data_IF_881833650630
#
_entry.id   IF_881833650630
#
_cell.length_a   1.000
_cell.length_b   1.000
_cell.length_c   1.000
_cell.angle_alpha   90.00
_cell.angle_beta   90.00
_cell.angle_gamma   90.00
#
_symmetry.space_group_name_H-M   'P 1'
#
loop_
_entity.id
_entity.type
_entity.pdbx_description
1 polymer ?
#
# COMPACT_ATOMS: atom_id res chain seq x y z
N UNK A 1 -12.74 -7.83 19.90
CA UNK A 1 -14.16 -8.12 18.76
C UNK A 1 -15.41 -7.65 20.06
N UNK A 2 -15.58 -7.42 21.24
CA UNK A 2 -16.48 -7.15 21.95
C UNK A 2 -16.83 -5.83 22.00
N UNK A 3 -15.51 -4.56 22.20
CA UNK A 3 -15.50 -3.62 22.17
C UNK A 3 -15.71 -2.87 21.02
N UNK A 4 -15.55 -3.23 20.30
CA UNK A 4 -16.07 -3.07 18.59
C UNK A 4 -17.25 -2.98 18.07
N UNK A 5 -17.87 -4.42 18.14
CA UNK A 5 -19.02 -5.14 17.59
C UNK A 5 -20.55 -4.57 18.00
N UNK A 6 -20.28 -3.50 19.33
CA UNK A 6 -21.10 -2.86 19.83
C UNK A 6 -21.43 -1.24 19.02
N UNK A 7 -20.62 -0.68 18.42
CA UNK A 7 -20.11 0.57 18.13
C UNK A 7 -21.56 1.10 16.52
N UNK A 8 -21.63 -0.56 16.08
CA UNK A 8 -22.63 -0.26 15.14
C UNK A 8 -22.85 -1.84 14.21
N UNK A 9 -23.74 -1.44 13.53
CA UNK A 9 -24.29 -2.30 13.05
C UNK A 9 -24.42 -3.07 11.75
N UNK A 10 -23.02 -4.02 12.02
CA UNK A 10 -22.13 -4.59 11.12
C UNK A 10 -22.66 -5.77 10.02
N UNK A 11 -22.52 -5.98 9.38
CA UNK A 11 -22.94 -6.78 8.29
C UNK A 11 -22.60 -8.47 8.79
N UNK A 12 -21.16 -8.10 8.86
CA UNK A 12 -20.33 -9.35 8.88
C UNK A 12 -18.87 -8.77 10.06
N UNK A 13 -18.47 -9.91 10.50
CA UNK A 13 -17.53 -9.61 11.80
C UNK A 13 -16.63 -10.63 11.54
N UNK A 14 -15.48 -10.75 10.81
CA UNK A 14 -14.37 -11.43 10.62
C UNK A 14 -13.46 -11.18 11.70
N UNK A 15 -13.04 -11.90 12.51
CA UNK A 15 -11.42 -11.85 13.03
C UNK A 15 -10.20 -12.12 12.50
N UNK A 16 -9.51 -11.45 11.98
CA UNK A 16 -8.13 -11.47 11.02
C UNK A 16 -6.99 -11.29 11.68
N UNK A 17 -5.62 -12.11 10.99
CA UNK A 17 -4.14 -11.60 11.27
C UNK A 17 -3.88 -11.57 9.92
N UNK A 18 -3.35 -10.57 9.77
CA UNK A 18 -2.62 -10.66 8.75
C UNK A 18 -1.36 -11.13 8.31
N UNK A 19 -0.51 -10.69 9.80
CA UNK A 19 0.54 -10.91 9.73
C UNK A 19 0.68 -12.74 9.60
N UNK A 20 0.15 -13.05 10.39
CA UNK A 20 -0.29 -14.58 10.72
C UNK A 20 -1.05 -15.13 10.18
N UNK A 21 -1.59 -14.67 8.78
CA UNK A 21 -2.50 -15.47 7.73
C UNK A 21 -3.85 -16.07 8.46
N UNK A 22 -4.27 -15.24 9.65
CA UNK A 22 -4.94 -16.08 10.04
C UNK A 22 -6.79 -15.84 9.47
N UNK A 23 -7.48 -16.48 9.45
CA UNK A 23 -8.84 -15.83 8.19
C UNK A 23 -9.40 -15.12 7.07
N UNK A 24 -7.72 -15.05 6.64
CA UNK A 24 -7.65 -14.08 5.77
C UNK A 24 -8.45 -14.45 4.30
N UNK A 25 -8.44 -15.59 4.30
CA UNK A 25 -9.36 -16.42 3.41
C UNK A 25 -10.80 -16.13 3.35
N UNK A 26 -11.10 -15.71 4.01
CA UNK A 26 -12.89 -15.60 4.49
C UNK A 26 -13.02 -13.83 3.58
N UNK A 27 -12.24 -13.43 4.06
CA UNK A 27 -12.24 -11.54 3.49
C UNK A 27 -12.62 -11.15 2.08
N UNK A 28 -12.04 -12.16 1.15
CA UNK A 28 -12.59 -12.02 -0.64
C UNK A 28 -13.98 -12.42 -0.60
N UNK A 29 -14.21 -13.62 -0.30
CA UNK A 29 -15.83 -14.01 -0.23
C UNK A 29 -16.82 -13.15 0.12
N UNK A 30 -16.38 -12.72 1.22
CA UNK A 30 -17.16 -11.91 2.14
C UNK A 30 -17.64 -10.37 1.39
N UNK A 31 -16.35 -9.98 1.26
CA UNK A 31 -16.30 -8.62 0.03
C UNK A 31 -17.21 -8.63 -0.77
N UNK A 32 -17.44 -9.66 -1.83
CA UNK A 32 -17.73 -10.11 -2.61
C UNK A 32 -19.57 -10.24 -3.03
N UNK A 33 -20.01 -10.90 -1.55
CA UNK A 33 -21.46 -10.80 -1.35
C UNK A 33 -22.44 -9.42 -1.36
N UNK A 34 -21.09 -8.24 -0.94
CA UNK A 34 -21.93 -6.92 -0.90
C UNK A 34 -21.61 -6.18 -1.80
N UNK A 35 -20.54 -6.30 -2.85
CA UNK A 35 -20.45 -5.82 -4.05
C UNK A 35 -21.08 -5.99 -5.27
N UNK A 36 -21.64 -4.24 -5.22
CA UNK A 36 -22.66 -4.66 -6.48
C UNK A 36 -21.75 -5.40 -8.27
N UNK A 37 -23.45 -5.77 -8.96
CA UNK A 37 -23.02 -6.16 -10.25
C UNK A 37 -22.84 -5.14 -10.80
N UNK A 38 -21.20 -4.86 -11.82
CA UNK A 38 -20.85 -4.30 -12.97
C UNK A 38 -20.06 -4.51 -13.63
N UNK A 39 -18.98 -3.78 -14.56
CA UNK A 39 -18.24 -4.45 -15.13
C UNK A 39 -16.87 -4.20 -14.37
N UNK A 40 -15.76 -4.61 -14.67
CA UNK A 40 -14.43 -4.82 -14.71
C UNK A 40 -13.91 -3.37 -15.18
N UNK A 41 -13.19 -3.12 -14.31
CA UNK A 41 -13.12 -1.50 -13.96
C UNK A 41 -11.60 -1.41 -14.56
N UNK A 42 -10.67 -2.39 -14.26
CA UNK A 42 -9.19 -2.18 -14.75
C UNK A 42 -8.81 -4.21 -15.31
N UNK A 43 -7.97 -4.63 -16.46
CA UNK A 43 -7.54 -5.73 -16.77
C UNK A 43 -7.35 -6.81 -15.78
N UNK A 44 -7.58 -8.22 -15.99
CA UNK A 44 -7.37 -9.32 -14.69
C UNK A 44 -5.59 -9.19 -14.31
N UNK A 45 -4.95 -8.88 -15.42
CA UNK A 45 -3.57 -8.64 -15.17
C UNK A 45 -3.04 -7.21 -14.43
N UNK A 46 -3.95 -6.17 -14.18
CA UNK A 46 -3.59 -5.22 -13.42
C UNK A 46 -3.01 -5.59 -12.28
N UNK A 47 -1.68 -5.27 -11.31
CA UNK A 47 -1.74 -5.46 -10.27
C UNK A 47 -1.99 -4.50 -9.60
N UNK A 48 -1.71 -3.28 -10.09
CA UNK A 48 -1.82 -1.58 -9.22
C UNK A 48 -2.17 -0.69 -10.21
N UNK A 49 -2.72 0.33 -10.01
CA UNK A 49 -2.62 1.35 -11.18
C UNK A 49 -1.34 2.22 -10.72
N UNK A 50 -0.93 2.35 -9.64
CA UNK A 50 0.07 3.25 -9.60
C UNK A 50 1.89 2.88 -9.96
N UNK A 51 2.00 4.32 -10.60
CA UNK A 51 3.18 4.15 -11.15
C UNK A 51 4.48 3.77 -10.45
N UNK A 52 5.03 3.11 -11.16
CA UNK A 52 6.49 2.14 -9.97
C UNK A 52 7.41 3.47 -9.72
N UNK A 53 7.69 4.73 -9.86
CA UNK A 53 8.09 5.72 -8.80
C UNK A 53 7.70 6.06 -8.15
N UNK A 54 6.09 5.82 -7.78
CA UNK A 54 5.01 6.22 -6.50
C UNK A 54 5.62 5.09 -5.96
N UNK A 55 5.41 3.89 -6.28
CA UNK A 55 5.65 2.46 -5.19
C UNK A 55 7.48 3.02 -4.30
N UNK A 56 8.24 3.82 -5.54
CA UNK A 56 9.66 3.19 -5.38
C UNK A 56 9.51 4.90 -3.76
N UNK A 57 8.64 6.13 -3.92
CA UNK A 57 8.77 6.98 -3.02
C UNK A 57 8.04 6.90 -2.19
N UNK A 58 6.98 5.68 -1.94
CA UNK A 58 6.51 5.37 -0.78
C UNK A 58 7.34 3.97 -0.16
N UNK A 59 8.45 3.09 -0.36
CA UNK A 59 9.41 2.83 -0.11
C UNK A 59 10.24 3.36 0.77
N UNK A 60 10.81 4.67 0.06
CA UNK A 60 11.58 5.28 0.75
C UNK A 60 11.18 6.21 2.04
N UNK A 61 9.66 6.70 1.81
CA UNK A 61 8.70 7.35 2.84
C UNK A 61 8.71 6.10 3.69
N UNK A 62 8.39 4.85 3.71
CA UNK A 62 8.38 4.03 4.63
C UNK A 62 9.51 3.56 5.58
N UNK A 63 10.78 4.00 5.17
CA UNK A 63 12.45 4.08 5.48
C UNK A 63 12.05 4.78 6.37
N UNK A 64 11.96 6.29 5.82
CA UNK A 64 11.91 7.08 6.64
C UNK A 64 11.07 7.33 8.21
N UNK A 65 9.86 6.60 7.89
CA UNK A 65 9.09 7.22 8.90
C UNK A 65 9.60 6.05 9.91
N UNK A 66 10.79 4.90 10.01
CA UNK A 66 10.89 3.87 10.75
C UNK A 66 12.31 4.56 11.45
N UNK A 67 13.13 5.18 10.57
CA UNK A 67 14.47 5.77 10.65
C UNK A 67 14.61 7.06 11.65
N UNK A 68 13.04 8.11 11.23
CA UNK A 68 13.31 9.56 12.18
C UNK A 68 11.93 9.25 12.72
N UNK A 69 12.40 10.19 14.19
CA UNK A 69 11.36 10.24 14.90
C UNK A 69 11.05 11.81 15.49
N UNK A 70 10.40 11.74 16.52
CA UNK A 70 9.06 13.20 16.45
C UNK A 70 8.25 13.53 15.56
N UNK A 71 7.85 14.34 15.13
CA UNK A 71 7.03 14.78 14.49
C UNK A 71 7.36 14.77 12.83
N UNK A 72 9.17 14.64 12.25
CA UNK A 72 9.48 14.85 10.99
C UNK A 72 8.87 13.46 10.21
N UNK A 73 8.78 12.33 10.60
CA UNK A 73 8.42 11.61 9.93
C UNK A 73 7.22 11.93 9.16
N UNK A 74 6.10 12.86 9.27
CA UNK A 74 4.65 13.32 9.10
C UNK A 74 4.87 14.22 8.48
N UNK A 75 5.95 15.13 8.16
CA UNK A 75 6.00 16.71 7.74
C UNK A 75 6.78 16.17 6.14
N UNK A 76 6.92 15.30 6.29
CA UNK A 76 8.12 14.43 5.01
C UNK A 76 7.16 14.68 3.73
N UNK A 77 7.60 14.66 2.48
CA UNK A 77 7.39 14.35 1.11
C UNK A 77 8.87 13.67 0.27
N UNK A 78 7.93 12.87 -0.52
CA UNK A 78 9.46 12.07 -1.40
C UNK A 78 8.61 11.83 -2.91
N UNK A 79 10.08 12.80 -3.57
CA UNK A 79 9.57 12.95 -4.56
C UNK A 79 11.22 11.91 -5.50
N UNK A 80 10.57 11.19 -6.64
CA UNK A 80 10.99 10.55 -7.50
C UNK A 80 11.86 11.48 -8.82
N UNK A 81 13.07 12.16 -9.05
CA UNK A 81 13.65 13.30 -9.66
C UNK A 81 13.86 12.18 -11.43
N UNK A 82 14.56 11.72 -11.16
CA UNK A 82 14.83 10.16 -11.92
C UNK A 82 14.78 8.80 -11.45
N UNK A 83 14.33 8.15 -12.54
CA UNK A 83 15.06 6.49 -12.47
C UNK A 83 14.94 5.86 -13.79
N UNK A 84 16.14 5.32 -13.89
CA UNK A 84 16.76 4.89 -15.44
C UNK A 84 17.38 3.54 -15.14
N UNK A 85 17.26 2.71 -16.32
CA UNK A 85 17.95 1.35 -16.35
C UNK A 85 18.91 2.00 -16.40
N UNK A 86 20.52 1.05 -15.78
CA UNK A 86 21.71 1.58 -15.90
C UNK A 86 21.98 0.97 -17.03
N UNK A 87 23.16 1.82 -17.96
CA UNK A 87 23.34 1.21 -19.35
C UNK A 87 24.52 0.33 -19.13
N UNK A 88 24.37 -1.28 -20.03
CA UNK A 88 24.92 -2.06 -20.04
C UNK A 88 25.03 -2.94 -18.51
N UNK A 89 24.79 -2.74 -17.83
CA UNK A 89 24.50 -3.58 -16.50
C UNK A 89 23.31 -4.46 -16.40
N UNK A 90 22.39 -4.97 -16.94
CA UNK A 90 21.18 -5.94 -16.69
C UNK A 90 19.92 -5.24 -15.75
N UNK A 91 19.54 -5.66 -15.07
CA UNK A 91 18.27 -5.03 -14.69
C UNK A 91 18.60 -4.14 -13.06
N UNK A 92 19.52 -3.46 -13.01
CA UNK A 92 20.22 -2.54 -12.39
C UNK A 92 18.98 -0.83 -12.60
N UNK A 93 18.58 -0.10 -11.96
CA UNK A 93 18.28 0.62 -11.58
C UNK A 93 18.40 1.76 -11.14
N UNK A 94 19.28 3.26 -11.51
CA UNK A 94 19.36 4.39 -10.96
C UNK A 94 18.35 5.00 -10.42
N UNK A 95 18.26 5.49 -9.30
CA UNK A 95 17.07 6.41 -9.04
C UNK A 95 17.46 6.89 -7.94
N UNK A 96 16.92 8.86 -8.51
CA UNK A 96 17.32 10.04 -7.90
C UNK A 96 16.38 10.52 -7.10
N UNK A 97 16.40 10.38 -5.87
CA UNK A 97 15.37 11.09 -5.13
C UNK A 97 15.32 12.31 -3.90
N UNK A 98 14.37 13.12 -3.70
CA UNK A 98 14.37 14.14 -3.52
C UNK A 98 13.48 13.85 -1.57
N UNK A 99 13.85 14.30 -0.26
CA UNK A 99 13.59 14.01 0.68
C UNK A 99 13.17 15.64 1.21
N UNK A 100 11.81 16.62 0.68
CA UNK A 100 11.32 17.64 1.25
C UNK A 100 10.81 17.86 2.80
N UNK A 101 11.65 18.28 3.27
CA UNK A 101 11.23 18.83 4.86
C UNK A 101 10.55 20.40 4.90
N UNK A 102 9.45 20.43 5.86
CA UNK A 102 9.14 21.63 6.10
C UNK A 102 10.43 22.21 7.11
#
# INVERSE_FOLDING_TARGET
IDTYRKLYHFDEIIPVSALRGVNTEDIIPSILKYLPYGPMFYDEDTVTDQPQRQIAAEIIREKALHALDAEIPHGIAVAIDRMKERPGKGRLVDIDATIICE
#
